data_IF_159718998604
#
_entry.id   IF_159718998604
#
_cell.length_a   1.000
_cell.length_b   1.000
_cell.length_c   1.000
_cell.angle_alpha   90.00
_cell.angle_beta   90.00
_cell.angle_gamma   90.00
#
_symmetry.space_group_name_H-M   'P 1'
#
loop_
_entity.id
_entity.type
_entity.pdbx_description
1 polymer ?
#
# COMPACT_ATOMS: atom_id res chain seq x y z
N UNK A 1 20.63 -18.35 -21.15
CA UNK A 1 19.89 -17.35 -20.98
C UNK A 1 19.80 -16.84 -20.24
N UNK A 2 20.00 -15.17 -19.72
CA UNK A 2 19.87 -14.60 -18.79
C UNK A 2 18.76 -15.11 -17.90
N UNK A 3 18.41 -15.37 -17.01
CA UNK A 3 17.05 -15.02 -16.73
C UNK A 3 16.19 -14.02 -16.39
N UNK A 4 14.96 -14.15 -17.02
CA UNK A 4 14.42 -13.19 -16.66
C UNK A 4 14.58 -12.04 -15.25
N UNK A 5 14.90 -10.94 -15.57
CA UNK A 5 14.76 -9.81 -14.37
C UNK A 5 13.21 -10.10 -13.72
N UNK A 6 12.89 -10.74 -12.16
CA UNK A 6 12.02 -10.14 -11.89
C UNK A 6 11.63 -8.53 -11.50
N UNK A 7 10.55 -8.41 -11.71
CA UNK A 7 9.90 -6.71 -11.88
C UNK A 7 9.05 -6.25 -10.99
N UNK A 8 8.02 -7.12 -11.33
CA UNK A 8 6.52 -7.09 -10.27
C UNK A 8 6.51 -7.89 -9.15
N UNK A 9 5.60 -6.94 -8.32
CA UNK A 9 5.22 -8.26 -7.31
C UNK A 9 4.12 -8.08 -6.94
N UNK A 10 3.29 -9.42 -6.56
CA UNK A 10 1.21 -8.55 -6.40
C UNK A 10 1.80 -9.00 -4.99
N UNK A 11 0.79 -7.84 -4.11
CA UNK A 11 0.67 -8.19 -2.81
C UNK A 11 -0.80 -8.13 -2.73
N UNK A 12 -1.32 -9.35 -2.40
CA UNK A 12 -2.57 -9.57 -1.44
C UNK A 12 -3.17 -8.81 -0.22
N UNK A 13 -3.92 -7.95 -0.23
CA UNK A 13 -4.26 -7.00 0.48
C UNK A 13 -6.19 -7.15 0.90
N UNK A 14 -6.66 -8.08 0.67
CA UNK A 14 -7.81 -8.00 0.75
C UNK A 14 -8.50 -8.71 1.84
N UNK A 15 -8.03 -9.00 2.88
CA UNK A 15 -8.66 -10.02 4.38
C UNK A 15 -8.93 -9.46 5.10
N UNK A 16 -9.90 -9.71 6.01
CA UNK A 16 -10.67 -9.05 6.66
C UNK A 16 -10.22 -8.80 8.54
N UNK A 17 -8.60 -9.26 8.37
CA UNK A 17 -8.34 -9.04 9.71
C UNK A 17 -9.06 -9.61 10.70
N UNK A 18 -9.34 -10.46 10.96
CA UNK A 18 -10.22 -10.80 12.24
C UNK A 18 -9.78 -10.91 13.71
N UNK A 19 -8.26 -11.16 13.38
CA UNK A 19 -7.66 -11.73 14.37
C UNK A 19 -6.85 -10.67 14.90
N UNK A 20 -7.12 -8.86 14.45
CA UNK A 20 -7.18 -7.91 14.87
C UNK A 20 -7.78 -6.90 15.13
N UNK A 21 -9.11 -8.08 15.09
CA UNK A 21 -10.38 -7.03 15.73
C UNK A 21 -10.25 -6.68 17.66
N UNK A 22 -10.58 -4.97 17.67
CA UNK A 22 -11.76 -4.73 16.85
C UNK A 22 -11.15 -3.44 16.32
N UNK A 23 -10.08 -2.99 16.05
CA UNK A 23 -9.25 -2.11 15.39
C UNK A 23 -9.28 -2.02 13.76
N UNK A 24 -9.43 -3.77 12.89
CA UNK A 24 -9.73 -3.75 11.76
C UNK A 24 -11.22 -3.85 11.11
N UNK A 25 -11.98 -3.08 11.85
CA UNK A 25 -13.62 -3.62 11.94
C UNK A 25 -13.33 -1.97 11.13
N UNK A 26 -12.57 -0.97 10.99
CA UNK A 26 -12.71 0.18 10.68
C UNK A 26 -11.18 0.43 9.33
N UNK A 27 -10.42 -0.11 9.95
CA UNK A 27 -9.22 0.20 9.07
C UNK A 27 -8.69 -0.96 8.81
N UNK A 28 -8.26 -1.21 7.38
CA UNK A 28 -7.46 -2.66 7.04
C UNK A 28 -6.44 -3.08 7.70
N UNK A 29 -6.18 -4.18 7.76
CA UNK A 29 -5.38 -4.44 8.54
C UNK A 29 -3.53 -4.37 8.04
N UNK A 30 -3.20 -4.33 6.97
CA UNK A 30 -2.48 -3.82 6.28
C UNK A 30 -1.91 -1.96 6.43
N UNK A 31 -2.78 -1.22 7.17
CA UNK A 31 -2.88 0.09 7.39
C UNK A 31 -2.76 0.28 8.88
N UNK A 32 -2.51 -0.66 9.72
CA UNK A 32 -2.03 -1.05 11.29
C UNK A 32 -0.63 -0.03 11.25
N UNK A 33 0.09 0.73 12.13
CA UNK A 33 0.78 1.36 12.19
C UNK A 33 2.23 0.80 12.57
N UNK A 34 3.40 0.47 12.67
CA UNK A 34 4.62 0.00 13.21
C UNK A 34 5.07 1.37 13.54
N UNK A 35 5.12 2.08 14.63
CA UNK A 35 5.31 2.97 14.73
C UNK A 35 4.55 4.10 14.27
N UNK A 36 5.02 4.45 13.28
CA UNK A 36 4.27 6.12 12.13
C UNK A 36 4.30 5.48 10.64
N UNK A 37 4.33 4.42 10.28
CA UNK A 37 4.27 3.85 9.46
C UNK A 37 3.50 2.62 8.68
N UNK A 38 2.56 2.42 7.80
CA UNK A 38 1.78 1.32 7.78
C UNK A 38 2.43 0.32 7.67
N UNK A 39 2.09 -1.24 7.87
CA UNK A 39 2.44 -2.31 7.68
C UNK A 39 3.04 -2.67 5.89
N UNK A 40 1.68 -2.64 5.05
CA UNK A 40 2.01 -2.45 3.70
C UNK A 40 3.13 -1.57 3.23
N UNK A 41 3.54 -0.85 3.74
CA UNK A 41 4.66 0.18 2.77
C UNK A 41 5.84 -0.27 3.41
N UNK A 42 6.04 -0.98 4.56
CA UNK A 42 7.50 -1.58 4.78
C UNK A 42 7.39 -2.61 3.72
N UNK A 43 6.33 -3.31 3.47
CA UNK A 43 6.59 -4.82 2.61
C UNK A 43 7.00 -3.94 0.85
N UNK A 44 6.07 -2.85 0.50
CA UNK A 44 6.55 -2.22 -0.72
C UNK A 44 8.22 -1.85 -1.01
N UNK A 45 8.59 -1.07 0.20
CA UNK A 45 9.73 -0.67 0.41
C UNK A 45 10.69 -1.86 -0.15
N UNK A 46 10.34 -2.82 0.48
CA UNK A 46 11.05 -4.35 1.10
C UNK A 46 11.40 -5.02 -0.84
N UNK A 47 10.23 -4.94 -1.11
CA UNK A 47 9.94 -5.38 -2.38
C UNK A 47 10.88 -4.07 -3.74
N UNK A 48 10.84 -2.71 -3.72
CA UNK A 48 11.21 -1.95 -4.10
C UNK A 48 12.76 -2.45 -4.04
N UNK A 49 13.10 -2.03 -2.62
CA UNK A 49 14.81 -2.45 -2.46
C UNK A 49 15.44 -3.68 -2.77
N UNK A 50 15.02 -4.50 -3.57
CA UNK A 50 15.04 -5.98 -4.16
C UNK A 50 15.36 -5.87 -5.90
N UNK A 51 14.51 -4.82 -6.59
CA UNK A 51 14.49 -4.60 -7.69
C UNK A 51 13.00 -4.50 -8.46
N UNK A 52 12.28 -4.86 -7.69
CA UNK A 52 10.65 -4.77 -8.33
C UNK A 52 10.12 -3.26 -8.26
N UNK A 53 9.69 -2.91 -9.51
CA UNK A 53 9.37 -1.62 -10.35
C UNK A 53 7.88 -1.37 -10.31
N UNK A 54 7.02 -2.40 -9.97
CA UNK A 54 5.58 -2.27 -10.31
C UNK A 54 4.98 -3.74 -9.44
N UNK A 55 4.61 -2.78 -8.35
CA UNK A 55 3.60 -3.23 -7.47
C UNK A 55 1.97 -3.71 -7.75
N UNK A 56 1.22 -4.51 -7.83
CA UNK A 56 0.21 -4.84 -7.70
C UNK A 56 -0.61 -5.30 -6.71
N UNK A 57 -1.24 -4.41 -6.00
CA UNK A 57 -2.31 -4.68 -4.88
C UNK A 57 -3.35 -5.26 -5.13
N UNK A 58 -3.88 -6.59 -4.50
CA UNK A 58 -5.06 -7.13 -4.81
C UNK A 58 -5.93 -6.47 -3.89
N UNK A 59 -6.79 -5.63 -3.80
CA UNK A 59 -7.42 -5.25 -2.96
C UNK A 59 -8.79 -5.93 -2.65
N UNK A 60 -9.99 -5.77 -1.52
CA UNK A 60 -11.32 -5.67 -1.35
C UNK A 60 -11.56 -4.41 -1.64
N UNK A 61 -13.02 -4.62 -1.64
CA UNK A 61 -14.88 -3.33 -1.20
C UNK A 61 -14.16 -2.63 -0.35
N UNK A 62 -13.95 -1.62 0.09
CA UNK A 62 -13.50 -0.65 0.84
C UNK A 62 -12.07 -0.67 1.71
N UNK A 63 -11.11 -0.84 0.16
CA UNK A 63 -9.85 -1.23 0.39
C UNK A 63 -9.15 0.42 0.10
N UNK A 64 -10.12 1.33 -0.16
CA UNK A 64 -9.75 2.37 -0.77
C UNK A 64 -8.49 3.58 0.34
N UNK A 65 -8.60 2.90 1.39
CA UNK A 65 -7.60 3.45 2.04
C UNK A 65 -6.24 3.00 1.55
N UNK A 66 -6.09 1.76 1.17
CA UNK A 66 -4.90 1.41 0.99
C UNK A 66 -4.15 1.89 -0.55
N UNK A 67 -5.20 2.10 -1.59
CA UNK A 67 -4.97 2.78 -2.55
C UNK A 67 -4.67 3.84 -2.80
N UNK A 68 -5.01 5.09 -1.17
CA UNK A 68 -5.18 6.32 -2.07
C UNK A 68 -3.79 6.59 -0.49
N UNK A 69 -3.17 5.55 0.40
CA UNK A 69 -1.75 5.65 1.12
C UNK A 69 -0.70 5.91 -0.34
N UNK A 70 -0.98 5.41 -1.07
CA UNK A 70 0.42 4.60 -2.14
C UNK A 70 -0.10 6.22 -3.48
N UNK A 71 -0.87 7.11 -3.24
CA UNK A 71 -1.30 7.39 -4.33
C UNK A 71 -1.41 8.96 -4.01
N UNK A 72 -0.77 9.97 -4.58
CA UNK A 72 -0.55 11.64 -4.82
C UNK A 72 -2.11 11.84 -4.16
N UNK A 73 -1.62 13.27 -2.87
CA UNK A 73 -2.58 13.67 -2.13
C UNK A 73 -2.08 15.26 -2.33
N UNK A 74 -2.67 15.78 -3.27
CA UNK A 74 -2.72 17.11 -3.74
C UNK A 74 -3.19 17.84 -2.80
N UNK A 75 -4.48 17.93 -2.01
CA UNK A 75 -4.94 18.24 -1.20
C UNK A 75 -4.30 18.61 0.23
N UNK A 76 -3.36 17.38 0.62
CA UNK A 76 -2.56 17.33 2.24
C UNK A 76 -1.29 17.99 1.58
N UNK A 77 -0.82 17.83 0.11
CA UNK A 77 0.35 18.77 -0.09
C UNK A 77 0.33 20.30 -0.28
N UNK A 78 -1.13 20.56 -1.11
CA UNK A 78 -0.87 22.12 -1.02
C UNK A 78 -1.38 22.75 0.73
N UNK A 79 -1.92 21.85 1.61
CA UNK A 79 -2.40 22.09 2.86
C UNK A 79 -0.74 22.20 3.66
N UNK A 80 0.41 21.66 3.45
CA UNK A 80 1.36 21.44 3.84
C UNK A 80 2.41 22.33 3.42
N UNK A 81 2.28 22.54 2.30
CA UNK A 81 3.41 23.47 1.49
C UNK A 81 2.94 25.21 2.21
N UNK A 82 1.41 25.55 1.91
CA UNK A 82 1.23 26.41 3.03
C UNK A 82 1.22 26.74 4.17
N UNK A 83 1.47 25.04 4.80
CA UNK A 83 2.24 25.66 6.52
C UNK A 83 4.13 25.78 6.61
N UNK A 84 4.30 25.55 5.48
CA UNK A 84 6.02 25.77 5.43
C UNK A 84 6.30 24.44 6.03
N UNK A 85 5.55 23.03 5.97
CA UNK A 85 5.96 22.07 6.54
C UNK A 85 6.52 20.93 5.70
N UNK A 86 7.98 21.62 5.35
CA UNK A 86 9.03 20.55 4.20
C UNK A 86 9.26 19.30 4.51
N UNK A 87 9.08 19.13 5.75
CA UNK A 87 9.99 17.38 6.05
C UNK A 87 8.29 16.77 5.86
N UNK A 88 7.09 17.14 6.11
CA UNK A 88 6.38 16.36 6.44
C UNK A 88 5.83 16.03 4.77
N UNK A 89 6.10 17.28 4.08
CA UNK A 89 5.44 17.63 2.39
C UNK A 89 6.50 16.30 1.63
N UNK A 90 7.81 16.06 1.79
CA UNK A 90 8.69 15.41 1.84
C UNK A 90 8.46 13.92 1.63
N UNK A 91 7.54 13.44 3.12
CA UNK A 91 7.20 12.23 3.40
C UNK A 91 5.94 11.55 2.38
N UNK A 92 5.27 12.68 2.04
CA UNK A 92 4.12 12.23 1.56
C UNK A 92 4.21 12.39 -0.09
N UNK A 93 5.15 13.35 -0.33
CA UNK A 93 5.30 13.15 -1.82
C UNK A 93 6.25 11.86 -2.25
N UNK A 94 7.01 10.90 -1.26
CA UNK A 94 7.80 9.81 -1.50
C UNK A 94 7.14 8.83 -1.66
N UNK A 95 5.71 8.94 -0.65
CA UNK A 95 5.18 7.47 -1.24
C UNK A 95 4.75 7.00 -2.55
N UNK A 96 4.01 8.14 -3.36
CA UNK A 96 3.94 7.50 -4.58
C UNK A 96 4.69 7.11 -5.28
N UNK A 97 5.80 7.58 -4.88
CA UNK A 97 7.35 7.42 -6.12
C UNK A 97 8.02 6.40 -5.60
N UNK A 98 7.73 5.37 -4.78
CA UNK A 98 8.49 4.02 -4.29
C UNK A 98 8.33 3.47 -5.17
N UNK A 99 6.64 3.01 -6.22
CA UNK A 99 7.04 2.31 -7.57
C UNK A 99 6.08 2.80 -8.31
N UNK A 100 5.47 2.10 -9.88
CA UNK A 100 4.20 2.06 -10.40
C UNK A 100 3.39 1.11 -9.49
N UNK A 101 2.18 1.52 -9.17
CA UNK A 101 1.08 0.82 -8.73
C UNK A 101 -0.18 0.67 -9.70
N UNK A 102 -0.40 -0.68 -9.13
CA UNK A 102 -1.75 -1.05 -10.21
C UNK A 102 -2.66 -1.77 -8.78
N UNK A 103 -3.76 -1.33 -8.83
CA UNK A 103 -4.71 -2.36 -8.24
C UNK A 103 -5.84 -2.97 -8.93
N UNK A 104 -6.34 -3.89 -7.62
CA UNK A 104 -6.85 -5.43 -8.76
C UNK A 104 -7.80 -5.73 -7.85
N UNK A 105 -9.43 -5.58 -8.11
CA UNK A 105 -10.40 -6.21 -6.88
C UNK A 105 -10.23 -7.51 -6.74
N UNK A 106 -10.56 -8.14 -5.62
CA UNK A 106 -10.35 -9.50 -5.22
C UNK A 106 -12.23 -9.34 -5.60
N UNK A 107 -12.49 -10.42 -6.83
CA UNK A 107 -14.00 -11.23 -6.94
C UNK A 107 -14.16 -11.61 -5.49
N UNK A 108 -15.61 -11.88 -5.20
CA UNK A 108 -16.28 -11.96 -4.01
C UNK A 108 -16.63 -13.82 -3.67
N UNK A 109 -16.49 -14.06 -5.29
CA UNK A 109 -16.64 -15.33 -5.42
C UNK A 109 -15.09 -16.25 -5.44
N UNK A 110 -13.95 -15.45 -5.78
CA UNK A 110 -13.00 -16.19 -5.33
C UNK A 110 -12.78 -16.78 -4.06
N UNK A 111 -11.33 -17.83 -3.79
CA UNK A 111 -11.08 -18.54 -2.58
C UNK A 111 -10.35 -16.69 -2.10
N UNK A 112 -10.28 -16.91 -0.58
CA UNK A 112 -9.08 -15.80 -0.26
C UNK A 112 -7.66 -16.36 -0.83
N UNK A 113 -7.19 -15.15 -1.40
CA UNK A 113 -5.65 -16.49 -2.28
C UNK A 113 -4.65 -15.55 -1.14
N UNK A 114 -4.98 -16.58 0.11
CA UNK A 114 -4.14 -16.17 1.61
C UNK A 114 -3.48 -17.64 1.66
N UNK A 115 -3.06 -18.95 0.76
CA UNK A 115 -2.03 -19.85 0.99
C UNK A 115 -2.63 -20.57 2.13
N UNK A 116 -4.23 -20.66 2.52
CA UNK A 116 -4.38 -21.09 3.40
C UNK A 116 -5.68 -22.11 3.61
#
# INVERSE_FOLDING_TARGET
MNPLRVKKAVIAVAGYGTRFLPATKSVPKELLLIVDKPIVQYLVEEAVASGIEEIILVTRAGGGGIENHFDSSRELEVHLEAQQSQRYLEIVQAIPKLASFAYVRQARHLPYGNGT
#
